data_IF_804640051252
#
_entry.id   IF_804640051252
#
_cell.length_a   1.000
_cell.length_b   1.000
_cell.length_c   1.000
_cell.angle_alpha   90.00
_cell.angle_beta   90.00
_cell.angle_gamma   90.00
#
_symmetry.space_group_name_H-M   'P 1'
#
loop_
_entity.id
_entity.type
_entity.pdbx_description
1 polymer ?
#
# COMPACT_ATOMS: atom_id res chain seq x y z
N UNK A 1 -18.54 -15.04 19.54
CA UNK A 1 -18.85 -13.92 17.98
C UNK A 1 -19.00 -14.60 16.94
N UNK A 2 -20.20 -13.91 16.13
CA UNK A 2 -20.59 -14.31 15.19
C UNK A 2 -19.64 -14.53 13.87
N UNK A 3 -19.58 -15.10 12.85
CA UNK A 3 -18.67 -14.98 11.61
C UNK A 3 -19.02 -13.25 10.91
N UNK A 4 -20.23 -12.88 11.00
CA UNK A 4 -20.23 -11.66 10.70
C UNK A 4 -19.61 -10.36 11.69
N UNK A 5 -20.16 -10.59 12.42
CA UNK A 5 -19.18 -10.07 13.45
C UNK A 5 -17.67 -9.61 13.60
N UNK A 6 -17.21 -11.06 13.32
CA UNK A 6 -15.63 -11.24 12.61
C UNK A 6 -14.95 -10.47 11.15
N UNK A 7 -16.29 -10.30 10.41
CA UNK A 7 -15.85 -9.97 8.87
C UNK A 7 -15.93 -8.36 9.14
N UNK A 8 -17.06 -7.78 10.10
CA UNK A 8 -16.92 -6.23 10.71
C UNK A 8 -15.66 -6.12 11.29
N UNK A 9 -15.33 -6.64 11.98
CA UNK A 9 -14.38 -5.90 12.91
C UNK A 9 -12.70 -6.27 12.19
N UNK A 10 -12.42 -6.97 11.45
CA UNK A 10 -11.91 -7.39 10.16
C UNK A 10 -11.66 -6.36 9.32
N UNK A 11 -12.39 -5.91 8.79
CA UNK A 11 -12.63 -4.55 8.00
C UNK A 11 -12.53 -3.05 9.06
N UNK A 12 -12.76 -3.05 10.15
CA UNK A 12 -12.72 -2.03 10.66
C UNK A 12 -11.33 -1.68 11.16
N UNK A 13 -10.56 -3.21 11.15
CA UNK A 13 -8.59 -2.77 11.30
C UNK A 13 -8.19 -2.25 9.90
N UNK A 14 -8.93 -3.08 8.65
CA UNK A 14 -8.18 -2.33 7.65
C UNK A 14 -8.89 -1.21 7.57
N UNK A 15 -9.45 -0.52 7.88
CA UNK A 15 -9.63 1.19 7.44
C UNK A 15 -9.37 1.70 8.91
N UNK A 16 -8.77 1.60 9.87
CA UNK A 16 -8.12 2.24 10.64
C UNK A 16 -6.53 2.33 10.19
N UNK A 17 -6.03 1.08 9.37
CA UNK A 17 -5.06 1.33 9.01
C UNK A 17 -4.75 2.16 7.77
N UNK A 18 -5.79 2.12 7.06
CA UNK A 18 -5.69 3.05 6.07
C UNK A 18 -5.80 4.78 6.48
N UNK A 19 -6.32 4.82 7.33
CA UNK A 19 -6.53 6.07 8.41
C UNK A 19 -5.12 6.89 8.66
N UNK A 20 -4.33 5.91 9.16
CA UNK A 20 -2.96 5.43 9.38
C UNK A 20 -2.11 5.59 8.31
N UNK A 21 -2.14 4.91 7.00
CA UNK A 21 -1.65 5.26 6.25
C UNK A 21 -1.64 6.82 5.34
N UNK A 22 -2.65 7.30 4.92
CA UNK A 22 -3.40 8.71 4.84
C UNK A 22 -2.87 9.98 5.88
N UNK A 23 -2.87 9.36 7.26
CA UNK A 23 -1.98 10.43 8.08
C UNK A 23 -0.58 10.74 8.03
N UNK A 24 -0.01 9.48 7.78
CA UNK A 24 1.84 9.39 7.11
C UNK A 24 2.01 10.18 5.86
N UNK A 25 0.97 10.37 5.32
CA UNK A 25 1.91 11.31 3.93
C UNK A 25 1.93 12.30 4.46
N UNK A 26 3.39 12.88 3.76
CA UNK A 26 3.71 14.17 4.05
C UNK A 26 4.63 14.20 2.81
N UNK A 27 5.23 15.33 2.60
CA UNK A 27 6.44 16.02 1.54
C UNK A 27 7.09 14.59 0.88
N UNK A 28 7.86 13.79 1.92
CA UNK A 28 8.17 12.29 0.85
C UNK A 28 7.65 11.98 0.01
N UNK A 29 6.74 11.76 0.55
CA UNK A 29 5.58 11.60 -0.93
C UNK A 29 5.49 11.99 -1.77
N UNK A 30 5.48 13.09 -2.24
CA UNK A 30 5.61 13.89 -2.95
C UNK A 30 6.90 14.11 -4.15
N UNK A 31 7.99 13.92 -3.36
CA UNK A 31 8.86 13.80 -3.29
C UNK A 31 9.51 12.36 -4.34
N UNK A 32 8.80 11.21 -3.62
CA UNK A 32 9.00 10.10 -4.18
C UNK A 32 8.24 9.98 -5.68
N UNK A 33 7.09 10.43 -5.68
CA UNK A 33 6.09 10.67 -6.92
C UNK A 33 6.85 11.48 -8.25
N UNK A 34 7.32 12.40 -7.90
CA UNK A 34 8.00 13.44 -8.30
C UNK A 34 9.83 12.79 -9.04
N UNK A 35 10.38 11.78 -7.96
CA UNK A 35 11.20 10.95 -8.80
C UNK A 35 11.28 10.12 -9.45
N UNK A 36 9.93 8.93 -9.29
CA UNK A 36 9.48 8.20 -10.17
C UNK A 36 8.68 8.48 -11.29
N UNK A 37 8.34 9.62 -11.19
CA UNK A 37 8.10 10.31 -12.49
C UNK A 37 9.53 10.67 -13.37
N UNK A 38 10.19 11.28 -12.92
CA UNK A 38 11.45 11.31 -13.69
C UNK A 38 12.54 10.43 -13.99
N UNK A 39 12.30 9.16 -13.71
CA UNK A 39 13.07 7.92 -14.04
C UNK A 39 13.58 7.59 -15.24
N UNK A 40 14.52 7.60 -15.84
CA UNK A 40 14.70 7.47 -17.32
C UNK A 40 14.94 5.63 -17.48
N UNK A 41 14.96 4.98 -16.21
CA UNK A 41 15.11 3.30 -16.64
C UNK A 41 13.69 2.78 -16.27
N UNK A 42 14.26 1.51 -15.43
CA UNK A 42 13.35 1.01 -14.62
C UNK A 42 13.16 1.12 -12.99
N UNK A 43 11.90 0.73 -12.64
CA UNK A 43 11.79 0.26 -11.32
C UNK A 43 12.02 -1.42 -11.45
N UNK A 44 12.68 -1.63 -10.19
CA UNK A 44 12.52 -2.74 -9.57
C UNK A 44 11.89 -2.76 -8.53
N UNK A 45 10.73 -4.02 -8.48
CA UNK A 45 10.36 -3.98 -6.95
C UNK A 45 10.15 -5.44 -6.67
N UNK A 46 10.85 -5.89 -5.75
CA UNK A 46 10.98 -6.98 -5.16
C UNK A 46 10.10 -7.52 -3.75
N UNK A 47 10.06 -8.64 -3.45
CA UNK A 47 9.56 -9.54 -1.88
C UNK A 47 9.03 -10.43 -2.19
N UNK A 48 8.88 -11.24 -0.98
CA UNK A 48 8.36 -12.15 -0.54
C UNK A 48 7.16 -12.21 0.32
N UNK A 49 6.44 -13.32 -0.34
CA UNK A 49 4.85 -13.71 0.78
C UNK A 49 4.01 -12.77 0.19
N UNK A 50 2.69 -11.88 0.78
CA UNK A 50 2.74 -11.11 0.85
C UNK A 50 2.68 -10.08 0.08
N UNK A 51 3.92 -9.48 0.57
CA UNK A 51 4.22 -7.84 0.16
C UNK A 51 5.05 -8.18 -1.30
N UNK A 52 5.13 -9.37 -1.88
CA UNK A 52 5.36 -9.87 -3.43
C UNK A 52 4.32 -9.73 -4.13
N UNK A 53 3.25 -10.45 -3.73
CA UNK A 53 1.66 -9.83 -4.67
C UNK A 53 1.21 -8.62 -4.74
N UNK A 54 1.65 -7.63 -3.77
CA UNK A 54 1.35 -6.03 -3.84
C UNK A 54 2.43 -5.75 -4.80
N UNK A 55 3.48 -6.26 -4.12
CA UNK A 55 4.73 -5.53 -5.40
C UNK A 55 4.44 -6.32 -6.81
N UNK A 56 3.49 -7.22 -7.03
CA UNK A 56 3.51 -7.49 -8.41
C UNK A 56 2.52 -6.71 -8.88
N UNK A 57 1.49 -6.24 -8.23
CA UNK A 57 0.51 -5.36 -8.21
C UNK A 57 0.92 -4.36 -9.19
N UNK A 58 1.39 -3.86 -8.01
CA UNK A 58 1.74 -2.16 -8.44
C UNK A 58 2.44 -2.06 -9.66
N UNK A 59 3.41 -3.20 -9.77
CA UNK A 59 4.14 -2.88 -11.22
C UNK A 59 3.25 -3.85 -12.80
N UNK A 60 2.29 -4.34 -12.13
CA UNK A 60 1.01 -4.41 -13.45
C UNK A 60 0.29 -3.35 -14.05
N UNK A 61 0.09 -1.93 -13.22
CA UNK A 61 -0.29 -0.78 -13.79
C UNK A 61 0.57 -0.28 -14.64
#
# INVERSE_FOLDING_TARGET
MSPLDTARHVLDLEIEGLHAVRDALDEQFVALVELLHNIKGRVVITGIGKSGHIGRKIAAT
#
